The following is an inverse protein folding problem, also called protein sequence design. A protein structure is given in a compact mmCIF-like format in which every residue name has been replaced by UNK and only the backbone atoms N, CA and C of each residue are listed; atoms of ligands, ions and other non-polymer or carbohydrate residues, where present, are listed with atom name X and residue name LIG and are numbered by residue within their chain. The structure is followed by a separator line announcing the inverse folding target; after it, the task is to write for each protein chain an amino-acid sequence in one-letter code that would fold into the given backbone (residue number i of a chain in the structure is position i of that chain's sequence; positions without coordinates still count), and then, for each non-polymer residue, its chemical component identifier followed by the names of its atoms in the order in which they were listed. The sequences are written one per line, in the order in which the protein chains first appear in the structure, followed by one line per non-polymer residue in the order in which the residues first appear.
data_IF_238423569577
#
_entry.id   IF_238423569577
#
_cell.length_a   1.000
_cell.length_b   1.000
_cell.length_c   1.000
_cell.angle_alpha   90.00
_cell.angle_beta   90.00
_cell.angle_gamma   90.00
#
_symmetry.space_group_name_H-M   'P 1'
#
loop_
_entity.id
_entity.type
_entity.pdbx_description
1 polymer ?
#
# COMPACT_ATOMS: atom_id res chain seq x y z
N UNK A 1 8.95 -0.34 19.19
CA UNK A 1 9.45 1.05 18.62
C UNK A 1 8.46 1.60 17.03
N UNK A 2 8.03 -0.10 16.15
CA UNK A 2 7.79 0.50 15.03
C UNK A 2 6.48 1.58 14.98
N UNK A 3 5.34 1.31 15.64
CA UNK A 3 4.23 1.68 15.78
C UNK A 3 3.91 2.89 16.09
N UNK A 4 4.57 3.70 16.86
CA UNK A 4 5.08 5.07 17.36
C UNK A 4 5.57 5.80 16.01
N UNK A 5 6.37 4.89 15.55
CA UNK A 5 7.78 5.86 14.20
C UNK A 5 6.80 5.89 13.27
N UNK A 6 5.93 5.00 12.76
CA UNK A 6 4.71 4.80 11.87
C UNK A 6 3.78 6.29 11.91
N UNK A 7 3.25 6.55 13.44
CA UNK A 7 2.15 7.26 13.76
C UNK A 7 2.79 8.81 13.18
N UNK A 8 4.10 8.73 14.00
CA UNK A 8 4.97 10.05 13.77
C UNK A 8 4.90 10.15 11.87
N UNK A 9 5.82 9.21 11.56
CA UNK A 9 5.72 9.17 10.13
C UNK A 9 4.30 9.69 8.94
N UNK A 10 3.19 9.64 9.82
CA UNK A 10 1.72 10.25 9.33
C UNK A 10 1.84 11.02 9.37
N UNK A 11 2.20 12.26 10.67
CA UNK A 11 2.20 13.27 10.49
C UNK A 11 3.34 14.22 9.80
N UNK A 12 4.68 13.54 8.99
CA UNK A 12 5.83 14.37 8.59
C UNK A 12 5.36 14.85 7.10
N UNK A 13 4.09 14.75 6.78
CA UNK A 13 3.10 15.97 5.60
C UNK A 13 2.09 16.65 6.46
N UNK A 14 1.54 17.77 6.57
CA UNK A 14 0.74 18.45 6.54
C UNK A 14 -0.42 18.03 5.50
N UNK A 15 -1.54 18.87 5.68
CA UNK A 15 -2.81 18.71 4.44
C UNK A 15 -2.59 19.07 3.52
N UNK A 16 -1.73 20.42 3.20
CA UNK A 16 -1.36 20.61 2.01
C UNK A 16 -0.39 20.19 1.45
N UNK A 17 -0.10 18.81 1.72
CA UNK A 17 1.63 17.93 1.36
C UNK A 17 2.57 17.85 1.67
N UNK A 18 2.59 19.06 1.76
CA UNK A 18 4.16 19.59 2.23
C UNK A 18 5.03 19.37 3.62
N UNK A 19 6.10 18.79 3.89
CA UNK A 19 7.10 18.08 4.98
C UNK A 19 7.28 19.09 6.06
N UNK A 20 6.72 18.82 6.97
CA UNK A 20 6.88 19.67 8.05
C UNK A 20 8.32 19.16 8.88
N UNK A 21 8.65 19.72 10.22
CA UNK A 21 9.64 19.51 11.31
C UNK A 21 9.31 18.30 11.82
N UNK A 22 10.49 17.64 12.00
CA UNK A 22 10.13 16.31 12.85
C UNK A 22 9.64 16.71 14.19
N UNK A 23 10.03 17.85 14.79
CA UNK A 23 9.40 18.53 15.77
C UNK A 23 8.09 18.58 15.88
N UNK A 24 7.40 19.09 14.71
CA UNK A 24 6.35 19.70 14.59
C UNK A 24 5.13 17.89 14.29
N UNK A 25 5.92 17.09 13.45
CA UNK A 25 5.36 16.29 13.23
C UNK A 25 5.13 15.34 15.07
N UNK A 26 6.07 15.11 15.71
CA UNK A 26 5.96 14.52 17.04
C UNK A 26 5.19 15.41 17.73
N UNK A 27 5.01 16.57 17.69
CA UNK A 27 4.15 17.49 18.68
C UNK A 27 2.62 17.10 18.66
N UNK A 28 2.22 17.31 16.78
CA UNK A 28 1.36 16.72 16.41
C UNK A 28 0.32 15.03 16.82
N UNK A 29 1.65 14.21 16.53
CA UNK A 29 1.18 12.75 16.66
C UNK A 29 0.99 12.31 18.45
N UNK A 30 2.45 13.34 19.09
CA UNK A 30 1.31 13.23 20.40
C UNK A 30 0.86 13.76 20.85
N UNK A 31 -0.26 14.81 20.70
CA UNK A 31 -1.49 15.76 20.72
C UNK A 31 -2.79 14.80 20.14
N UNK A 32 -2.64 13.73 19.38
CA UNK A 32 -2.96 12.88 18.89
C UNK A 32 -3.73 11.63 19.88
N UNK A 33 -2.46 10.95 20.24
CA UNK A 33 -2.33 10.38 20.72
C UNK A 33 -2.73 10.34 22.07
N UNK A 34 -2.85 11.53 22.99
CA UNK A 34 -3.06 11.53 24.47
C UNK A 34 -4.53 11.83 24.17
N UNK A 35 -5.11 12.38 23.05
CA UNK A 35 -6.54 12.82 23.11
C UNK A 35 -7.27 10.95 22.38
N UNK A 36 -6.95 10.63 21.83
CA UNK A 36 -7.15 9.44 21.85
C UNK A 36 -6.21 8.38 22.01
N UNK A 37 -5.91 7.45 22.46
CA UNK A 37 -4.97 6.65 22.71
C UNK A 37 -4.95 5.44 22.07
N UNK A 38 -6.25 4.72 22.26
CA UNK A 38 -6.79 3.34 21.25
C UNK A 38 -6.48 3.53 20.08
N UNK A 39 -7.69 4.75 19.75
CA UNK A 39 -8.26 4.46 18.42
C UNK A 39 -6.66 4.87 17.44
N UNK A 40 -5.58 6.10 18.19
CA UNK A 40 -4.17 5.74 17.21
C UNK A 40 -3.73 5.33 16.98
N UNK A 41 -4.11 4.31 18.15
CA UNK A 41 -2.72 2.92 18.32
C UNK A 41 -3.20 1.68 17.09
N UNK A 42 -4.78 1.53 17.17
CA UNK A 42 -5.46 0.74 16.05
C UNK A 42 -5.83 0.82 15.06
N UNK A 43 -5.34 2.62 14.24
CA UNK A 43 -5.62 2.94 13.13
C UNK A 43 -4.85 2.31 11.87
N UNK A 44 -5.71 2.19 10.98
CA UNK A 44 -5.50 1.82 9.86
C UNK A 44 -5.12 0.04 10.05
N UNK A 45 -5.23 -0.84 11.52
CA UNK A 45 -4.99 -2.44 11.65
C UNK A 45 -6.24 -2.73 10.92
N UNK A 46 -7.56 -2.78 11.00
CA UNK A 46 -8.87 -2.91 10.06
C UNK A 46 -8.80 -2.99 8.32
N UNK A 47 -8.29 -1.49 8.01
CA UNK A 47 -7.62 -1.39 6.42
C UNK A 47 -7.08 -2.20 5.97
N UNK A 48 -5.56 -2.53 6.89
CA UNK A 48 -4.56 -3.20 6.59
C UNK A 48 -5.14 -4.68 6.84
N UNK A 49 -5.67 -5.19 7.24
CA UNK A 49 -6.06 -6.57 7.72
C UNK A 49 -6.84 -7.13 6.32
N UNK A 50 -7.86 -5.98 5.98
CA UNK A 50 -8.79 -6.43 4.87
C UNK A 50 -8.10 -6.13 3.88
N UNK A 51 -7.12 -5.11 3.20
CA UNK A 51 -6.15 -4.48 2.18
C UNK A 51 -5.25 -5.64 1.95
N UNK A 52 -5.13 -6.62 3.13
CA UNK A 52 -4.23 -7.93 2.94
C UNK A 52 -4.81 -8.82 1.91
N UNK A 53 -5.81 -8.84 2.77
CA UNK A 53 -6.85 -10.26 2.10
C UNK A 53 -7.08 -9.94 0.61
N UNK A 54 -8.08 -8.73 0.26
CA UNK A 54 -8.36 -8.21 -1.14
C UNK A 54 -7.05 -8.26 -2.11
N UNK A 55 -5.83 -7.40 -1.24
CA UNK A 55 -4.38 -7.42 -2.33
C UNK A 55 -3.94 -9.33 -2.75
N UNK A 56 -3.91 -10.15 -1.40
CA UNK A 56 -3.46 -10.83 -1.72
C UNK A 56 -3.96 -12.55 -2.42
N UNK A 57 -5.65 -12.30 -2.14
CA UNK A 57 -6.01 -13.21 -2.94
C UNK A 57 -6.42 -13.15 -5.15
N UNK A 58 -6.21 -11.77 -5.49
CA UNK A 58 -6.45 -11.29 -6.74
C UNK A 58 -4.67 -12.15 -7.22
N UNK A 59 -3.28 -11.17 -6.31
CA UNK A 59 -2.24 -11.59 -6.43
C UNK A 59 -1.90 -13.31 -6.59
N UNK A 60 -2.64 -14.06 -5.59
CA UNK A 60 -1.91 -15.43 -5.94
C UNK A 60 -2.99 -16.03 -6.96
N UNK A 61 -4.05 -15.39 -6.64
CA UNK A 61 -5.18 -16.29 -7.81
C UNK A 61 -4.25 -16.00 -9.36
N UNK A 62 -4.18 -15.10 -9.76
CA UNK A 62 -3.25 -14.36 -10.72
C UNK A 62 -1.79 -15.27 -11.06
N UNK A 63 -0.93 -15.31 -10.14
CA UNK A 63 0.34 -15.68 -9.98
C UNK A 63 0.58 -17.29 -10.44
N UNK A 64 -1.08 -18.35 -9.25
CA UNK A 64 -1.17 -19.38 -9.66
C UNK A 64 -1.84 -19.75 -10.74
N UNK A 65 -2.73 -18.83 -11.45
CA UNK A 65 -3.57 -19.05 -12.78
C UNK A 65 -2.61 -18.65 -13.93
N UNK A 66 -1.35 -17.91 -13.74
CA UNK A 66 0.18 -18.13 -14.75
C UNK A 66 0.62 -19.38 -14.83
N UNK A 67 1.01 -19.75 -13.97
CA UNK A 67 2.08 -20.90 -13.36
C UNK A 67 1.20 -22.46 -14.01
N UNK A 68 -0.31 -21.98 -13.71
CA UNK A 68 -0.40 -23.55 -14.03
C UNK A 68 -0.72 -23.71 -15.87
N UNK A 69 -1.04 -21.91 -16.43
CA UNK A 69 -1.32 -21.80 -17.92
C UNK A 69 0.19 -22.09 -18.89
N UNK A 70 1.41 -21.58 -17.81
CA UNK A 70 2.63 -22.06 -18.71
C UNK A 70 3.39 -22.61 -18.33
N UNK A 71 2.94 -23.65 -17.23
CA UNK A 71 4.09 -24.83 -17.17
C UNK A 71 5.40 -24.35 -16.32
N UNK A 72 5.89 -23.02 -15.88
CA UNK A 72 7.16 -22.62 -15.53
C UNK A 72 6.55 -22.15 -14.12
N UNK A 73 7.70 -23.07 -13.05
CA UNK A 73 7.72 -22.86 -11.96
C UNK A 73 8.54 -21.12 -11.32
N UNK A 74 9.49 -20.57 -12.51
CA UNK A 74 10.27 -19.75 -12.15
C UNK A 74 9.10 -18.01 -12.59
N UNK A 75 8.70 -17.58 -12.11
CA UNK A 75 7.98 -16.55 -12.52
C UNK A 75 9.12 -15.66 -12.82
N UNK A 76 8.85 -15.25 -14.71
CA UNK A 76 9.61 -14.62 -15.60
C UNK A 76 9.04 -12.97 -15.57
N UNK A 77 9.69 -12.27 -16.50
CA UNK A 77 9.39 -10.80 -16.23
C UNK A 77 7.73 -10.57 -16.63
N UNK A 78 7.39 -11.80 -17.49
CA UNK A 78 5.91 -11.64 -17.77
C UNK A 78 5.00 -12.48 -16.86
N UNK A 79 5.41 -12.82 -15.96
CA UNK A 79 4.58 -13.07 -14.52
C UNK A 79 4.56 -11.90 -14.07
N UNK A 80 5.32 -11.10 -13.58
CA UNK A 80 5.98 -10.14 -12.99
C UNK A 80 4.92 -9.37 -13.67
N UNK A 81 5.12 -8.47 -14.89
CA UNK A 81 4.19 -7.53 -15.53
C UNK A 81 2.56 -7.92 -15.26
N UNK A 82 2.56 -9.24 -15.75
CA UNK A 82 1.12 -9.65 -15.65
C UNK A 82 0.37 -9.52 -13.98
N UNK A 83 1.33 -9.77 -13.13
CA UNK A 83 0.72 -10.13 -11.44
C UNK A 83 0.48 -8.83 -11.50
N UNK A 84 1.62 -7.27 -11.70
CA UNK A 84 1.55 -6.31 -11.29
C UNK A 84 0.36 -5.22 -11.68
N UNK A 85 0.45 -5.26 -13.20
CA UNK A 85 -1.15 -4.63 -13.76
C UNK A 85 -2.56 -5.18 -13.45
N UNK A 86 -2.45 -6.17 -13.43
CA UNK A 86 -4.00 -6.99 -13.74
C UNK A 86 -4.22 -6.80 -11.86
N UNK A 87 -3.30 -6.61 -10.76
CA UNK A 87 -3.50 -6.24 -9.43
C UNK A 87 -4.17 -4.94 -8.68
N UNK A 88 -3.11 -3.63 -9.78
CA UNK A 88 -3.85 -2.56 -9.63
C UNK A 88 -5.05 -2.15 -9.22
N UNK A 89 -6.09 -2.38 -10.61
CA UNK A 89 -7.03 -2.00 -9.72
C UNK A 89 -8.14 -2.79 -9.00
N UNK A 90 -7.34 -3.96 -7.97
CA UNK A 90 -8.23 -3.83 -7.19
C UNK A 90 -7.39 -3.59 -5.51
N UNK A 91 -6.16 -3.49 -5.86
CA UNK A 91 -5.56 -2.71 -4.81
C UNK A 91 -5.34 -1.11 -4.68
N UNK A 92 -5.62 -0.16 -5.51
CA UNK A 92 -5.73 0.80 -5.41
C UNK A 92 -7.36 1.19 -4.71
N UNK A 93 -8.14 1.01 -4.79
CA UNK A 93 -9.57 1.42 -4.37
C UNK A 93 -9.23 1.02 -2.60
N UNK A 94 -8.50 -0.39 -2.31
CA UNK A 94 -8.70 -0.22 -1.20
C UNK A 94 -7.32 0.54 0.00
N UNK A 95 -6.50 1.40 -0.93
CA UNK A 95 -5.58 2.17 -0.75
C UNK A 95 -6.01 3.58 -1.04
N UNK A 96 -7.60 3.74 -1.27
CA UNK A 96 -7.21 5.13 -1.19
C UNK A 96 -8.43 5.34 -0.29
N UNK A 97 -9.19 4.41 0.20
CA UNK A 97 -9.93 3.99 1.30
C UNK A 97 -9.10 4.24 2.13
N UNK A 98 -8.14 3.57 2.75
CA UNK A 98 -7.35 3.70 3.93
C UNK A 98 -6.75 5.26 4.01
N UNK A 99 -6.45 6.22 2.92
CA UNK A 99 -5.51 7.28 2.54
C UNK A 99 -6.71 8.15 3.26
N UNK A 100 -8.10 7.88 2.70
CA UNK A 100 -9.09 8.88 3.25
C UNK A 100 -9.46 8.90 4.82
N UNK A 101 -9.42 7.64 5.24
CA UNK A 101 -9.37 7.03 6.49
C UNK A 101 -8.45 7.60 7.34
N UNK A 102 -7.14 7.76 7.05
CA UNK A 102 -6.18 8.38 7.84
C UNK A 102 -5.93 10.19 7.11
N UNK A 103 -6.85 10.71 6.44
CA UNK A 103 -6.63 11.95 6.07
C UNK A 103 -7.56 12.68 7.30
N UNK A 104 -8.88 12.17 7.45
CA UNK A 104 -9.87 11.77 8.61
C UNK A 104 -9.30 12.12 9.85
N UNK A 105 -8.82 10.82 10.19
CA UNK A 105 -8.33 10.62 11.51
C UNK A 105 -7.25 12.02 12.24
N UNK A 106 -6.77 12.26 10.85
CA UNK A 106 -5.56 13.22 10.94
C UNK A 106 -6.45 14.74 11.77
N UNK A 107 -7.43 14.98 11.39
CA UNK A 107 -8.30 16.18 11.07
C UNK A 107 -9.19 16.32 12.53
N UNK A 108 -9.56 15.17 12.76
CA UNK A 108 -10.69 14.83 13.78
C UNK A 108 -10.56 13.79 14.97
N UNK A 109 -9.66 13.19 15.18
CA UNK A 109 -9.03 12.34 15.35
C UNK A 109 -9.92 10.90 16.23
N UNK A 110 -10.80 10.43 14.87
CA UNK A 110 -11.72 9.30 14.50
C UNK A 110 -11.48 9.10 12.83
N UNK A 111 -11.79 7.35 12.33
CA UNK A 111 -11.63 7.06 10.99
C UNK A 111 -12.57 6.89 10.57
N UNK A 112 -12.75 7.73 8.98
CA UNK A 112 -13.96 7.71 8.43
C UNK A 112 -14.63 6.53 8.05
N UNK A 113 -15.76 6.21 8.47
CA UNK A 113 -16.65 5.33 8.21
C UNK A 113 -16.45 4.68 6.53
N UNK A 114 -16.10 2.85 6.66
CA UNK A 114 -15.79 2.51 4.64
C UNK A 114 -17.01 3.38 4.32
N UNK A 115 -18.70 2.47 4.86
CA UNK A 115 -19.56 2.81 3.85
C UNK A 115 -20.06 4.85 4.08
N UNK A 116 -19.54 5.73 4.27
CA UNK A 116 -19.43 7.33 4.01
C UNK A 116 -18.17 7.35 2.88
N UNK A 117 -17.25 6.99 3.12
CA UNK A 117 -16.15 6.86 1.78
C UNK A 117 -16.65 6.28 0.29
N UNK A 118 -17.25 5.11 0.22
CA UNK A 118 -18.18 4.42 -0.26
C UNK A 118 -19.08 5.57 -1.24
N UNK A 119 -20.42 6.04 -0.76
CA UNK A 119 -21.39 6.76 -0.66
C UNK A 119 -20.35 8.51 -1.17
N UNK A 120 -19.57 8.75 -1.04
CA UNK A 120 -19.16 9.94 -1.60
C UNK A 120 -18.75 9.65 -2.62
N UNK A 121 -17.35 8.32 -3.29
CA UNK A 121 -17.40 7.88 -4.19
C UNK A 121 -18.22 7.42 -5.33
N UNK A 122 -19.60 7.11 -4.40
CA UNK A 122 -20.49 6.68 -5.60
C UNK A 122 -21.13 7.78 -6.65
N UNK A 123 -21.30 9.10 -5.68
CA UNK A 123 -21.50 10.10 -6.25
C UNK A 123 -20.54 10.56 -7.57
N UNK A 124 -19.03 10.32 -7.92
CA UNK A 124 -18.65 10.40 -8.59
C UNK A 124 -18.18 9.11 -9.36
N UNK A 125 -18.83 8.12 -9.42
CA UNK A 125 -19.15 6.54 -10.26
C UNK A 125 -17.71 5.92 -9.73
N UNK A 126 -17.12 5.98 -8.54
CA UNK A 126 -16.36 5.56 -7.69
C UNK A 126 -14.44 6.15 -8.32
N UNK A 127 -14.74 6.88 -9.43
CA UNK A 127 -13.40 7.68 -9.93
C UNK A 127 -12.28 8.15 -9.26
N UNK A 128 -12.77 8.43 -7.69
CA UNK A 128 -11.82 9.06 -6.91
C UNK A 128 -11.05 8.01 -6.30
N UNK A 129 -11.70 6.64 -6.35
CA UNK A 129 -11.21 5.24 -5.67
C UNK A 129 -9.88 4.63 -6.53
N UNK A 130 -10.26 5.20 -8.04
CA UNK A 130 -8.84 4.77 -9.11
C UNK A 130 -8.46 5.89 -9.14
N UNK A 131 -8.04 6.61 -8.92
CA UNK A 131 -7.03 7.75 -8.59
C UNK A 131 -6.04 7.43 -8.48
N UNK A 132 -4.89 7.69 -9.32
CA UNK A 132 -2.95 7.57 -9.03
C UNK A 132 -2.99 5.93 -9.60
N UNK A 133 -3.97 4.78 -10.20
CA UNK A 133 -3.84 3.43 -10.79
C UNK A 133 -2.63 3.68 -11.82
N UNK A 134 -2.54 4.56 -12.44
CA UNK A 134 -1.79 4.58 -13.74
C UNK A 134 -0.12 4.68 -13.11
N UNK A 135 -0.17 5.45 -12.91
CA UNK A 135 1.57 5.99 -11.64
C UNK A 135 1.80 4.97 -10.69
N UNK A 136 0.47 4.05 -10.21
CA UNK A 136 0.52 2.64 -9.01
C UNK A 136 1.22 1.92 -10.02
N UNK A 137 0.85 1.26 -10.88
CA UNK A 137 1.04 0.33 -11.87
C UNK A 137 2.34 0.47 -12.20
N UNK A 138 2.64 1.61 -12.87
CA UNK A 138 4.36 2.12 -13.33
C UNK A 138 5.23 1.58 -12.05
N UNK A 139 4.76 1.73 -10.94
CA UNK A 139 5.71 2.40 -10.10
C UNK A 139 6.32 0.20 -9.59
N UNK A 140 4.91 -0.78 -9.55
CA UNK A 140 4.51 -1.90 -9.29
C UNK A 140 5.50 -2.86 -10.05
N UNK A 141 5.25 -1.93 -12.04
CA UNK A 141 6.31 -2.73 -12.64
C UNK A 141 7.17 -2.85 -12.36
N UNK A 142 7.67 -1.71 -12.33
CA UNK A 142 9.64 -1.60 -11.90
C UNK A 142 9.69 -2.07 -10.54
N UNK A 143 9.19 -1.97 -9.89
CA UNK A 143 9.46 -3.09 -8.52
C UNK A 143 9.51 -4.46 -8.80
N UNK A 144 8.68 -4.98 -9.31
CA UNK A 144 8.54 -6.48 -10.07
C UNK A 144 9.29 -6.95 -10.98
N UNK A 145 10.11 -5.90 -11.77
CA UNK A 145 11.01 -6.15 -12.46
C UNK A 145 12.45 -6.57 -11.75
N UNK A 146 12.78 -5.45 -10.86
CA UNK A 146 13.84 -5.30 -10.28
C UNK A 146 13.71 -6.32 -9.36
N UNK A 147 13.19 -6.38 -8.22
CA UNK A 147 12.87 -6.82 -7.56
C UNK A 147 12.59 -9.07 -7.59
N UNK A 148 11.44 -9.25 -8.08
CA UNK A 148 10.93 -10.38 -8.50
C UNK A 148 12.08 -11.24 -9.48
N UNK A 149 12.81 -10.46 -10.25
CA UNK A 149 13.60 -10.82 -11.72
C UNK A 149 14.62 -10.74 -11.11
N UNK A 150 15.13 -9.25 -11.15
CA UNK A 150 16.76 -8.47 -10.84
C UNK A 150 17.26 -8.80 -9.58
N UNK A 151 16.95 -9.24 -8.21
CA UNK A 151 17.28 -9.78 -6.70
C UNK A 151 18.05 -11.50 -7.48
N UNK A 152 16.94 -12.24 -7.82
CA UNK A 152 17.30 -13.52 -8.04
C UNK A 152 18.44 -13.96 -8.71
N UNK A 153 18.92 -12.74 -9.96
CA UNK A 153 19.33 -12.76 -11.07
C UNK A 153 21.01 -11.76 -10.76
N UNK A 154 20.83 -11.67 -9.70
CA UNK A 154 22.06 -10.59 -9.12
C UNK A 154 22.44 -11.61 -8.11
N UNK A 155 21.81 -12.34 -7.58
CA UNK A 155 21.94 -13.48 -6.47
C UNK A 155 23.14 -14.48 -6.62
N UNK A 156 22.29 -14.65 -8.10
CA UNK A 156 23.19 -16.24 -8.92
C UNK A 156 24.16 -15.42 -9.59
N UNK A 157 24.29 -14.12 -10.25
CA UNK A 157 25.99 -13.55 -10.52
C UNK A 157 26.77 -14.01 -8.98
N UNK A 158 26.27 -12.59 -8.25
CA UNK A 158 27.39 -13.08 -7.43
C UNK A 158 28.10 -14.34 -6.21
N UNK A 159 26.91 -15.45 -6.26
CA UNK A 159 26.91 -16.64 -6.27
C UNK A 159 28.17 -17.34 -6.77
N UNK A 160 28.31 -17.18 -8.60
CA UNK A 160 29.14 -17.61 -9.34
C UNK A 160 30.41 -16.80 -9.07
N UNK A 161 30.62 -15.65 -8.80
CA UNK A 161 31.62 -14.88 -8.78
C UNK A 161 32.35 -15.03 -7.33
N UNK A 162 31.69 -15.90 -6.15
CA UNK A 162 32.10 -16.07 -4.51
C UNK A 162 32.47 -17.21 -5.10
N UNK A 163 32.66 -18.09 -6.15
CA UNK A 163 32.77 -19.61 -6.37
C UNK A 163 32.11 -20.83 -5.03
N UNK A 164 30.95 -20.01 -4.80
CA UNK A 164 30.06 -21.34 -3.99
C UNK A 164 28.73 -21.68 -4.99
#
# INVERSE_FOLDING_TARGET
VTAYRQLVQQYAKNLAGETVSPAVAAAEANAVFIAAPITASMSGLWPRLIGVLFKRIPKFGVLLGYTFLTGNDEPGYAAATAASILSAPFINPVRMIEKQQRAFLKQTGVEKPIMEILRESSQKYFAPLFRGTIPLMGHSFASAILGLVGQPKLQKYIQSELGK
#
